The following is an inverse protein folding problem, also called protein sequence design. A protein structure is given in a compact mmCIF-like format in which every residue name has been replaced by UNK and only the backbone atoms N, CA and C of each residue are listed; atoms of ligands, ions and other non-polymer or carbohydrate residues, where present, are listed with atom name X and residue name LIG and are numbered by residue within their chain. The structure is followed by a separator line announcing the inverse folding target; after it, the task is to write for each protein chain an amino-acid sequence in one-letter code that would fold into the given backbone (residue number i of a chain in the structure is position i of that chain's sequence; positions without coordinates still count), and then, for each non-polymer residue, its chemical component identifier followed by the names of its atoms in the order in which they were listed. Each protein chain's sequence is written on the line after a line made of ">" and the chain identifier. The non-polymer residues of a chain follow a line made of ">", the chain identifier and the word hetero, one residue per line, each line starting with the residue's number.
data_IF_915887738925
#
_entry.id   IF_915887738925
#
_cell.length_a   1.000
_cell.length_b   1.000
_cell.length_c   1.000
_cell.angle_alpha   90.00
_cell.angle_beta   90.00
_cell.angle_gamma   90.00
#
_symmetry.space_group_name_H-M   'P 1'
#
loop_
_entity.id
_entity.type
_entity.pdbx_description
1 polymer ?
#
# COMPACT_ATOMS: atom_id res chain seq x y z
N UNK A 1 22.92 11.75 3.58
CA UNK A 1 23.53 13.09 3.59
C UNK A 1 23.39 13.72 4.76
N UNK A 2 24.44 13.66 5.69
CA UNK A 2 24.54 14.96 6.87
C UNK A 2 25.08 16.40 5.54
N UNK A 3 24.21 17.35 4.88
CA UNK A 3 25.31 18.68 4.51
C UNK A 3 25.95 19.25 5.84
N UNK A 4 26.75 19.47 5.61
CA UNK A 4 27.84 19.94 6.26
C UNK A 4 27.41 21.42 6.78
N UNK A 5 27.45 22.07 8.06
CA UNK A 5 26.84 23.41 8.34
C UNK A 5 25.07 23.15 8.57
N UNK A 6 24.65 21.76 8.23
CA UNK A 6 23.20 22.03 8.72
C UNK A 6 22.64 21.34 10.41
N UNK A 7 22.21 21.68 11.17
CA UNK A 7 21.86 21.36 12.52
C UNK A 7 21.27 19.74 12.53
N UNK A 8 21.10 19.20 13.00
CA UNK A 8 20.77 17.59 13.46
C UNK A 8 19.60 17.70 14.17
N UNK A 9 18.94 19.06 14.62
CA UNK A 9 17.66 19.28 14.87
C UNK A 9 16.57 19.60 13.81
N UNK A 10 15.61 19.37 13.62
CA UNK A 10 14.86 19.57 12.08
C UNK A 10 13.16 19.59 13.22
N UNK A 11 12.70 20.44 12.81
CA UNK A 11 10.96 20.73 12.74
C UNK A 11 10.46 20.50 11.30
N UNK A 12 9.58 18.96 11.30
CA UNK A 12 8.61 19.30 10.03
C UNK A 12 7.01 19.57 10.32
N UNK A 13 6.43 20.18 9.40
CA UNK A 13 4.93 20.42 9.92
C UNK A 13 4.52 19.86 8.10
N UNK A 14 3.30 19.31 8.59
CA UNK A 14 2.07 18.71 7.37
C UNK A 14 1.23 19.86 7.00
N UNK A 15 0.95 20.10 5.65
CA UNK A 15 -0.13 21.61 4.97
C UNK A 15 -1.07 21.02 5.12
N UNK A 16 -1.55 20.10 5.03
CA UNK A 16 -2.85 18.87 5.38
C UNK A 16 -3.36 17.91 6.75
N UNK A 17 -4.14 18.19 6.98
CA UNK A 17 -5.14 16.85 7.72
C UNK A 17 -4.19 15.41 7.40
N UNK A 18 -3.65 14.86 8.58
CA UNK A 18 -3.13 13.73 8.48
C UNK A 18 -4.02 12.32 9.37
N UNK A 19 -4.42 11.20 8.84
CA UNK A 19 -5.11 10.13 8.90
C UNK A 19 -3.30 9.27 9.41
N UNK A 20 -3.86 8.48 10.39
CA UNK A 20 -2.64 7.76 11.01
C UNK A 20 -3.45 6.19 10.82
N UNK A 21 -3.05 5.20 10.10
CA UNK A 21 -3.42 4.23 9.89
C UNK A 21 -3.19 2.96 11.06
N UNK A 22 -3.87 2.16 11.36
CA UNK A 22 -3.81 0.95 12.17
C UNK A 22 -2.36 0.89 12.43
N UNK A 23 -1.82 0.53 11.26
CA UNK A 23 -0.16 0.08 10.85
C UNK A 23 0.79 1.52 11.31
N UNK A 24 0.09 2.31 12.15
CA UNK A 24 1.08 3.27 12.51
C UNK A 24 1.70 4.61 11.59
N UNK A 25 1.13 4.47 10.04
CA UNK A 25 1.66 5.14 8.75
C UNK A 25 0.57 6.25 8.33
N UNK A 26 1.16 7.21 8.22
CA UNK A 26 0.87 8.83 8.31
C UNK A 26 0.36 8.88 6.86
N UNK A 27 -0.59 9.42 6.39
CA UNK A 27 -1.80 9.43 5.16
C UNK A 27 -2.21 11.00 5.00
N UNK A 28 -1.49 11.62 4.26
CA UNK A 28 -1.95 13.05 4.22
C UNK A 28 -3.27 12.98 3.04
N UNK A 29 -4.22 13.44 3.81
CA UNK A 29 -5.33 14.25 3.07
C UNK A 29 -5.74 15.09 2.07
N UNK A 30 -5.93 15.22 0.98
CA UNK A 30 -6.07 16.43 0.20
C UNK A 30 -7.49 16.49 -0.10
N UNK A 31 -8.28 17.24 0.76
CA UNK A 31 -9.44 17.43 0.81
C UNK A 31 -9.96 18.00 -0.86
N UNK A 32 -9.31 18.09 -1.41
CA UNK A 32 -9.25 19.45 -2.54
C UNK A 32 -9.70 18.48 -3.95
N UNK A 33 -8.87 17.21 -3.87
CA UNK A 33 -8.64 16.60 -5.34
C UNK A 33 -9.53 15.32 -4.92
N UNK A 34 -10.67 14.85 -3.94
CA UNK A 34 -10.74 14.03 -3.56
C UNK A 34 -10.20 13.10 -2.47
N UNK A 35 -10.83 11.65 -1.87
CA UNK A 35 -10.11 10.74 -0.76
C UNK A 35 -8.80 10.15 -1.12
N UNK A 36 -7.97 10.72 -2.35
CA UNK A 36 -6.66 9.53 -2.67
C UNK A 36 -5.22 10.58 -1.64
N UNK A 37 -5.41 9.80 -0.50
CA UNK A 37 -4.85 9.72 0.55
C UNK A 37 -3.33 9.46 0.08
N UNK A 38 -2.78 10.62 0.02
CA UNK A 38 -0.59 10.70 -0.17
C UNK A 38 -0.16 9.87 0.59
N UNK A 39 0.84 9.21 0.72
CA UNK A 39 1.54 8.36 1.49
C UNK A 39 3.08 9.29 0.69
N UNK A 40 3.81 10.30 1.88
CA UNK A 40 4.74 11.00 1.52
C UNK A 40 4.85 11.87 0.31
N UNK A 41 4.63 12.97 0.70
CA UNK A 41 4.37 14.00 0.02
C UNK A 41 5.43 14.99 -0.04
N UNK A 42 6.37 15.90 -0.42
CA UNK A 42 7.09 16.51 -0.72
C UNK A 42 6.19 18.32 -0.80
N UNK A 43 5.09 18.13 -1.74
CA UNK A 43 4.85 19.16 -1.66
C UNK A 43 3.44 19.13 -0.05
N UNK A 44 2.89 18.62 0.13
CA UNK A 44 2.24 18.56 1.55
C UNK A 44 3.15 18.37 2.95
N UNK A 45 4.39 18.41 2.62
CA UNK A 45 5.07 17.59 4.30
C UNK A 45 6.54 19.01 3.95
N UNK A 46 6.47 20.24 4.76
CA UNK A 46 7.94 20.87 4.70
C UNK A 46 8.79 20.68 5.87
N UNK A 47 10.05 20.16 5.72
CA UNK A 47 10.93 20.06 7.05
C UNK A 47 12.12 21.13 6.89
N UNK A 48 12.12 21.29 8.25
CA UNK A 48 13.27 23.04 7.98
C UNK A 48 14.74 22.65 9.20
N UNK A 49 15.49 23.01 9.15
CA UNK A 49 16.76 23.17 9.96
C UNK A 49 17.53 24.38 9.91
N UNK A 50 18.33 24.79 11.53
CA UNK A 50 18.99 25.60 11.32
C UNK A 50 20.34 25.44 10.66
N UNK A 51 20.96 26.44 9.90
CA UNK A 51 21.97 26.28 9.53
C UNK A 51 23.49 26.80 10.29
N UNK A 52 24.62 26.86 9.90
CA UNK A 52 25.76 27.16 11.05
C UNK A 52 25.58 28.44 11.46
N UNK A 53 24.97 29.35 10.76
CA UNK A 53 24.73 30.57 11.26
C UNK A 53 23.42 31.10 12.22
N UNK A 54 22.64 29.83 12.55
CA UNK A 54 21.37 30.05 12.92
C UNK A 54 20.16 30.24 12.55
N UNK A 55 20.02 30.60 11.11
CA UNK A 55 19.16 30.72 10.16
C UNK A 55 18.37 29.43 9.84
N UNK A 56 16.74 29.57 9.81
CA UNK A 56 16.06 28.65 9.73
C UNK A 56 16.37 28.51 7.67
N UNK A 57 16.32 27.46 7.21
CA UNK A 57 16.45 26.66 6.05
C UNK A 57 15.54 25.61 5.67
N UNK A 58 15.29 25.44 4.56
CA UNK A 58 14.17 24.21 4.29
C UNK A 58 15.43 23.21 4.02
N UNK A 59 14.86 22.21 4.03
CA UNK A 59 15.50 20.48 4.02
C UNK A 59 14.69 19.89 3.25
N UNK A 60 14.89 18.84 2.32
CA UNK A 60 14.42 17.98 2.02
C UNK A 60 13.51 17.02 3.22
N UNK A 61 12.48 16.99 2.67
CA UNK A 61 11.23 16.12 3.28
C UNK A 61 11.20 14.99 3.61
N UNK A 62 10.95 14.98 4.73
CA UNK A 62 11.20 13.68 5.63
C UNK A 62 12.73 13.17 5.91
N UNK A 63 13.65 14.11 5.94
CA UNK A 63 14.55 13.90 6.50
C UNK A 63 15.06 13.83 8.45
N UNK A 64 13.52 14.35 8.69
CA UNK A 64 13.66 14.07 10.06
C UNK A 64 13.09 12.79 10.62
N UNK A 65 12.70 11.83 9.43
CA UNK A 65 12.73 10.44 9.47
C UNK A 65 14.00 9.84 10.15
N UNK A 66 14.17 8.89 11.08
CA UNK A 66 14.93 7.99 11.27
C UNK A 66 15.00 6.66 10.85
N UNK A 67 16.24 6.34 10.02
CA UNK A 67 16.09 5.26 9.57
C UNK A 67 18.79 4.53 9.88
N UNK A 68 18.17 3.48 10.38
CA UNK A 68 19.09 2.80 11.35
C UNK A 68 20.72 2.88 9.74
N UNK A 69 20.17 2.64 8.61
CA UNK A 69 21.03 2.58 7.17
C UNK A 69 19.90 3.27 6.28
N UNK A 70 20.79 3.67 5.29
CA UNK A 70 20.71 4.37 4.02
C UNK A 70 20.80 3.93 2.79
N UNK A 71 20.70 3.79 2.00
CA UNK A 71 21.05 2.57 0.78
C UNK A 71 20.65 3.19 -0.53
N UNK A 72 21.40 3.17 -1.64
CA UNK A 72 21.52 3.62 -3.13
C UNK A 72 22.25 2.07 -3.41
N UNK A 73 22.22 2.00 -5.18
CA UNK A 73 22.66 1.19 -5.90
C UNK A 73 24.03 2.11 -6.51
N UNK A 74 24.90 1.22 -6.59
CA UNK A 74 26.45 1.66 -7.26
C UNK A 74 25.92 1.88 -8.73
N UNK A 75 26.73 2.00 -9.85
CA UNK A 75 26.82 1.65 -11.09
C UNK A 75 27.39 0.15 -11.38
N UNK A 76 27.37 -0.43 -10.65
CA UNK A 76 27.97 -2.20 -10.75
C UNK A 76 26.62 -2.70 -10.44
N UNK A 77 25.80 -2.34 -9.80
CA UNK A 77 24.30 -2.84 -8.63
C UNK A 77 24.53 -2.95 -7.44
N UNK A 78 26.14 -3.00 -7.05
CA UNK A 78 26.52 -3.14 -5.45
C UNK A 78 25.62 -2.36 -4.46
N UNK A 79 25.35 -2.86 -3.15
CA UNK A 79 24.63 -1.51 -2.15
C UNK A 79 25.81 -0.76 -2.20
N UNK A 80 25.16 0.25 -2.25
CA UNK A 80 25.79 1.33 -1.74
C UNK A 80 25.52 2.38 -0.41
N UNK A 81 26.33 2.08 1.00
CA UNK A 81 25.79 2.50 1.91
C UNK A 81 26.11 4.19 1.88
N UNK A 82 24.93 5.05 1.82
CA UNK A 82 24.56 6.63 1.81
C UNK A 82 24.86 7.05 3.24
N UNK A 83 24.61 5.76 4.29
CA UNK A 83 24.38 6.55 5.41
C UNK A 83 24.06 5.58 6.46
N UNK A 84 25.15 5.58 7.63
CA UNK A 84 24.54 4.89 8.92
C UNK A 84 24.63 5.90 10.03
N UNK A 85 22.94 5.62 10.83
CA UNK A 85 23.46 6.70 12.12
C UNK A 85 24.21 6.28 12.91
N UNK A 86 24.28 7.45 13.45
CA UNK A 86 25.57 7.85 14.43
C UNK A 86 26.93 8.11 13.87
N UNK A 87 27.13 7.51 13.05
CA UNK A 87 28.29 7.92 12.17
C UNK A 87 29.10 6.28 12.78
N UNK A 88 28.02 4.96 12.84
CA UNK A 88 28.84 4.42 13.37
C UNK A 88 29.27 3.32 11.73
N UNK A 89 30.15 2.43 12.27
CA UNK A 89 30.52 1.33 11.08
C UNK A 89 29.75 0.04 10.73
N UNK A 90 29.47 -0.23 10.06
CA UNK A 90 29.07 -1.55 9.22
C UNK A 90 28.34 -2.31 10.48
N UNK A 91 30.20 -3.07 10.75
CA UNK A 91 30.58 -3.78 11.98
C UNK A 91 29.80 -3.79 13.24
N UNK A 92 29.36 -2.08 13.31
CA UNK A 92 28.61 -1.83 14.95
C UNK A 92 27.18 -2.10 14.75
N UNK A 93 26.65 -2.33 13.86
CA UNK A 93 24.86 -3.01 13.41
C UNK A 93 24.55 -3.85 14.15
N UNK A 94 23.28 -3.70 15.03
CA UNK A 94 22.92 -4.64 15.28
C UNK A 94 21.45 -4.89 15.84
N UNK A 95 20.95 -5.82 15.76
CA UNK A 95 19.30 -5.67 16.28
C UNK A 95 18.49 -5.76 15.04
N UNK A 96 17.34 -5.66 15.04
CA UNK A 96 16.31 -4.76 13.85
C UNK A 96 16.44 -4.19 12.88
N UNK A 97 17.42 -3.86 12.39
CA UNK A 97 17.56 -2.37 11.41
C UNK A 97 16.07 -1.40 11.07
N UNK A 98 15.94 -0.61 10.86
CA UNK A 98 15.11 0.28 9.82
C UNK A 98 15.91 0.97 8.47
N UNK A 99 15.81 0.47 7.36
CA UNK A 99 16.48 0.26 6.23
C UNK A 99 15.86 1.45 5.24
N UNK A 100 16.31 2.28 4.60
CA UNK A 100 15.94 3.15 3.80
C UNK A 100 16.73 3.22 2.42
N UNK A 101 16.31 2.81 2.05
CA UNK A 101 16.94 2.75 0.10
C UNK A 101 15.95 4.05 -1.15
N UNK A 102 17.00 4.43 -1.77
CA UNK A 102 16.97 4.54 -3.05
C UNK A 102 16.60 3.92 -3.74
N UNK A 103 15.81 3.37 -4.53
CA UNK A 103 15.42 2.10 -5.35
C UNK A 103 16.18 2.81 -7.02
N UNK A 104 16.70 1.80 -7.79
CA UNK A 104 16.58 1.97 -9.21
C UNK A 104 15.06 0.44 -9.87
N UNK A 105 15.08 -0.28 -10.49
CA UNK A 105 14.82 -0.72 -11.14
C UNK A 105 14.13 -1.86 -10.08
N UNK A 106 13.28 -2.87 -9.92
CA UNK A 106 13.08 -4.13 -8.77
C UNK A 106 13.94 -4.70 -8.36
N UNK A 107 14.37 -5.76 -9.85
CA UNK A 107 15.38 -6.55 -9.94
C UNK A 107 16.72 -6.19 -9.24
N UNK A 108 17.11 -5.35 -9.77
CA UNK A 108 18.57 -4.10 -9.06
C UNK A 108 18.44 -3.93 -7.71
N UNK A 109 17.06 -3.49 -7.06
CA UNK A 109 16.82 -3.21 -5.79
C UNK A 109 16.59 -4.51 -5.17
N UNK A 110 16.44 -5.89 -5.19
CA UNK A 110 16.22 -6.88 -5.33
C UNK A 110 17.74 -7.71 -4.86
N UNK A 111 18.42 -8.08 -5.72
CA UNK A 111 19.31 -8.33 -5.88
C UNK A 111 20.63 -7.47 -4.72
N UNK A 112 20.55 -5.90 -4.98
CA UNK A 112 21.24 -5.05 -3.95
C UNK A 112 21.03 -5.46 -2.33
N UNK A 113 19.71 -5.55 -2.60
CA UNK A 113 19.39 -5.84 -0.89
C UNK A 113 19.46 -7.10 -0.15
N UNK A 114 19.66 -8.06 -1.47
CA UNK A 114 20.19 -9.49 -0.75
C UNK A 114 21.69 -9.51 -0.45
N UNK A 115 22.28 -8.73 -1.54
CA UNK A 115 24.12 -8.47 -0.91
C UNK A 115 24.21 -7.56 -0.04
N UNK A 116 23.55 -6.92 0.28
CA UNK A 116 23.49 -5.83 1.40
C UNK A 116 22.81 -7.01 2.84
N UNK A 117 22.04 -7.70 2.68
CA UNK A 117 21.74 -8.58 3.36
C UNK A 117 22.95 -9.86 4.56
N UNK A 118 23.85 -9.99 3.43
CA UNK A 118 24.74 -10.92 3.09
C UNK A 118 26.09 -10.54 3.87
N UNK A 119 26.35 -9.03 3.98
CA UNK A 119 27.31 -8.57 4.54
C UNK A 119 26.89 -7.62 5.88
N UNK A 120 25.64 -7.65 6.50
CA UNK A 120 25.26 -7.39 7.86
C UNK A 120 26.29 -8.10 8.88
N UNK A 121 26.95 -7.60 9.52
CA UNK A 121 27.04 -8.58 10.86
C UNK A 121 26.54 -9.32 11.43
N UNK A 122 26.99 -10.17 12.54
CA UNK A 122 25.90 -11.24 13.02
C UNK A 122 25.17 -10.62 14.30
N UNK A 123 23.99 -10.93 14.43
CA UNK A 123 22.76 -10.58 15.10
C UNK A 123 22.40 -8.75 14.62
N UNK A 124 22.44 -8.38 13.21
CA UNK A 124 21.74 -7.20 13.07
C UNK A 124 20.75 -8.26 11.56
N UNK A 125 19.85 -7.49 11.28
CA UNK A 125 18.57 -8.08 10.49
C UNK A 125 17.88 -6.66 10.17
N UNK A 126 17.77 -7.05 8.34
CA UNK A 126 16.27 -5.84 7.98
C UNK A 126 15.16 -5.99 8.26
N UNK A 127 14.98 -5.42 9.73
CA UNK A 127 13.38 -6.04 9.96
C UNK A 127 11.99 -4.60 9.35
N UNK A 128 12.74 -3.58 8.89
CA UNK A 128 12.07 -2.75 8.03
C UNK A 128 12.11 -1.89 7.23
N UNK A 129 11.87 -1.90 6.01
CA UNK A 129 12.31 -1.62 4.76
C UNK A 129 11.59 -0.38 4.14
N UNK A 130 11.61 0.85 4.19
CA UNK A 130 10.73 2.01 3.16
C UNK A 130 12.01 2.37 1.55
N UNK A 131 11.43 1.74 0.22
CA UNK A 131 11.47 1.96 -0.33
C UNK A 131 11.39 2.85 -1.01
N UNK A 132 11.95 4.09 -1.97
CA UNK A 132 11.44 5.36 -2.49
C UNK A 132 11.67 4.70 -3.96
N UNK A 133 10.91 4.55 -4.96
CA UNK A 133 11.08 4.12 -6.28
C UNK A 133 11.54 5.52 -6.87
N UNK A 134 12.14 5.26 -8.52
CA UNK A 134 12.01 6.54 -8.73
C UNK A 134 10.85 7.32 -9.79
N UNK A 135 11.17 8.70 -9.82
CA UNK A 135 9.97 9.36 -10.64
C UNK A 135 9.17 8.40 -11.20
N UNK A 136 10.05 8.49 -12.71
CA UNK A 136 9.59 7.74 -14.08
C UNK A 136 9.33 6.28 -13.80
N UNK A 137 9.56 5.75 -12.63
CA UNK A 137 9.79 4.22 -12.52
C UNK A 137 8.84 3.44 -11.18
N UNK A 138 7.46 3.74 -11.19
CA UNK A 138 6.70 2.99 -9.78
C UNK A 138 6.30 2.01 -10.40
N UNK A 139 7.13 0.75 -9.44
CA UNK A 139 7.55 -0.56 -9.75
C UNK A 139 5.78 -1.47 -9.59
N UNK A 140 4.86 -0.40 -9.17
CA UNK A 140 3.51 -0.96 -9.00
C UNK A 140 2.26 -0.24 -9.72
N UNK A 141 2.62 0.44 -10.35
CA UNK A 141 1.78 1.55 -11.61
C UNK A 141 0.98 0.65 -12.26
N UNK A 142 1.95 -0.03 -13.08
CA UNK A 142 1.56 -1.32 -14.60
C UNK A 142 1.66 -2.52 -13.67
N UNK A 143 0.93 -3.32 -14.93
CA UNK A 143 0.98 -4.65 -14.42
C UNK A 143 -0.51 -5.35 -14.01
N UNK A 144 -0.63 -6.50 -13.65
CA UNK A 144 -1.14 -7.44 -12.55
C UNK A 144 -0.87 -7.18 -11.14
N UNK A 145 -2.07 -6.79 -10.86
CA UNK A 145 -2.15 -6.54 -9.34
C UNK A 145 -1.56 -7.77 -8.10
N UNK A 146 -1.98 -9.34 -8.99
CA UNK A 146 -1.52 -10.60 -8.38
C UNK A 146 -0.25 -10.66 -8.35
N UNK A 147 0.40 -10.36 -9.43
CA UNK A 147 1.62 -10.15 -9.24
C UNK A 147 2.48 -9.64 -8.54
N UNK A 148 1.96 -8.34 -8.82
CA UNK A 148 2.49 -7.39 -7.86
C UNK A 148 2.43 -7.57 -6.09
N UNK A 149 1.65 -8.33 -5.99
CA UNK A 149 1.38 -8.61 -4.73
C UNK A 149 2.40 -9.47 -4.15
N UNK A 150 2.64 -10.52 -4.86
CA UNK A 150 3.34 -11.57 -4.72
C UNK A 150 5.20 -11.38 -4.51
N UNK A 151 5.42 -10.14 -5.79
CA UNK A 151 6.92 -9.95 -6.23
C UNK A 151 7.30 -9.16 -4.81
N UNK A 152 5.93 -8.24 -3.94
CA UNK A 152 6.21 -7.27 -2.85
C UNK A 152 6.33 -8.60 -1.36
N UNK A 153 5.95 -9.35 -1.56
CA UNK A 153 5.15 -10.43 -0.81
C UNK A 153 6.33 -10.92 -0.19
N UNK A 154 7.18 -11.71 -2.01
CA UNK A 154 8.31 -12.55 -1.81
C UNK A 154 9.46 -11.78 -1.50
N UNK A 155 10.08 -10.46 -1.71
CA UNK A 155 10.88 -9.66 -1.39
C UNK A 155 10.76 -9.37 0.01
N UNK A 156 9.66 -9.00 0.34
CA UNK A 156 9.47 -9.41 2.32
C UNK A 156 9.93 -10.23 2.99
N UNK A 157 9.38 -11.77 2.39
CA UNK A 157 9.60 -12.74 2.90
C UNK A 157 10.99 -13.31 2.56
N UNK A 158 11.92 -12.91 1.76
CA UNK A 158 13.15 -13.16 1.61
C UNK A 158 14.02 -12.43 2.69
N UNK A 159 13.77 -11.43 2.84
CA UNK A 159 14.15 -10.51 4.11
C UNK A 159 13.96 -10.47 5.23
N UNK A 160 12.34 -11.50 5.45
CA UNK A 160 12.04 -11.44 6.66
C UNK A 160 11.60 -10.42 7.40
N UNK A 161 11.42 -9.19 6.45
CA UNK A 161 11.08 -7.60 6.95
C UNK A 161 9.60 -7.33 6.39
N UNK A 162 8.84 -6.72 6.96
CA UNK A 162 7.98 -5.34 7.13
C UNK A 162 8.89 -4.32 5.76
N UNK A 163 7.79 -4.38 4.52
CA UNK A 163 8.19 -3.81 3.59
C UNK A 163 7.38 -2.68 3.03
N UNK A 164 7.82 -1.12 2.73
CA UNK A 164 7.06 -0.34 2.46
C UNK A 164 7.65 0.43 1.29
N UNK A 165 7.01 0.47 -0.28
CA UNK A 165 7.17 0.95 -1.43
C UNK A 165 6.41 2.29 -1.72
N UNK A 166 7.03 3.10 -2.34
CA UNK A 166 6.18 4.56 -2.43
C UNK A 166 7.01 5.54 -3.64
N UNK A 167 6.52 6.32 -3.83
CA UNK A 167 7.16 7.43 -5.15
C UNK A 167 6.94 8.46 -4.37
N UNK A 168 7.86 9.70 -4.88
CA UNK A 168 7.86 11.20 -4.48
C UNK A 168 7.26 11.81 -5.70
N UNK A 169 6.46 11.85 -6.42
CA UNK A 169 6.26 11.71 -7.63
C UNK A 169 4.56 12.12 -7.30
N UNK A 170 4.40 13.56 -7.36
CA UNK A 170 2.76 14.01 -7.43
C UNK A 170 1.98 12.97 -8.19
N UNK A 171 2.16 12.75 -9.26
CA UNK A 171 1.45 11.59 -10.72
C UNK A 171 1.93 10.86 -10.21
N UNK A 172 2.02 10.37 -9.30
CA UNK A 172 2.68 9.03 -8.74
C UNK A 172 1.03 8.08 -8.83
N UNK A 173 0.88 6.99 -9.98
CA UNK A 173 -0.57 6.37 -9.77
C UNK A 173 -0.76 5.35 -8.83
N UNK A 174 0.36 4.76 -7.98
CA UNK A 174 0.51 4.30 -6.66
C UNK A 174 1.20 4.88 -5.33
N UNK A 175 0.35 5.61 -4.34
CA UNK A 175 0.18 6.21 -3.39
C UNK A 175 1.31 5.18 -2.25
N UNK A 176 0.86 3.85 -2.23
CA UNK A 176 1.05 3.04 -1.34
C UNK A 176 1.69 1.50 -1.83
N UNK A 177 2.73 0.84 -1.71
CA UNK A 177 2.70 -0.85 -1.74
C UNK A 177 3.60 -1.25 -0.29
N UNK A 178 2.99 -2.19 0.52
CA UNK A 178 3.18 -2.35 2.34
C UNK A 178 2.89 -3.68 2.31
N UNK A 179 3.98 -4.02 2.74
CA UNK A 179 3.91 -5.80 2.69
C UNK A 179 3.94 -5.73 4.60
N UNK A 180 3.54 -5.63 5.81
CA UNK A 180 3.82 -6.24 6.76
C UNK A 180 4.29 -7.32 7.35
N UNK A 181 5.42 -7.94 8.42
CA UNK A 181 5.62 -9.35 8.30
C UNK A 181 5.31 -10.27 8.17
N UNK A 182 4.12 -10.08 9.51
CA UNK A 182 2.86 -11.10 9.81
C UNK A 182 1.33 -10.65 9.55
N UNK A 183 1.30 -9.97 8.18
CA UNK A 183 0.02 -9.82 7.50
C UNK A 183 -0.10 -9.80 6.09
N UNK A 184 -0.70 -9.64 5.56
CA UNK A 184 -0.92 -9.42 3.81
C UNK A 184 -0.32 -8.29 3.35
N UNK A 185 -0.20 -8.18 2.20
CA UNK A 185 0.45 -7.18 0.77
C UNK A 185 -1.19 -6.30 0.46
N UNK A 186 -0.75 -4.78 1.15
CA UNK A 186 -1.63 -4.26 0.66
C UNK A 186 -0.93 -2.67 -0.74
N UNK A 187 -2.09 -2.77 -1.75
CA UNK A 187 -1.31 -1.29 -2.96
C UNK A 187 -2.66 -0.94 -2.79
N UNK A 188 -1.85 0.70 -2.63
CA UNK A 188 -3.10 1.52 -3.13
C UNK A 188 -2.78 2.55 -4.33
N UNK A 189 -4.17 2.48 -5.09
CA UNK A 189 -3.83 2.65 -6.26
C UNK A 189 -5.05 3.85 -6.26
N UNK A 190 -4.85 5.13 -6.55
CA UNK A 190 -5.84 6.50 -6.29
C UNK A 190 -6.95 5.89 -5.00
N UNK A 191 -7.58 5.59 -5.04
CA UNK A 191 -9.25 5.26 -3.84
C UNK A 191 -9.35 4.00 -3.68
N UNK A 192 -8.68 3.39 -4.49
CA UNK A 192 -8.91 1.54 -4.68
C UNK A 192 -7.25 0.77 -3.70
N UNK A 193 -7.97 0.20 -2.93
CA UNK A 193 -7.04 -0.80 -2.12
C UNK A 193 -7.06 -1.96 -2.44
N UNK A 194 -6.12 -2.53 -3.20
CA UNK A 194 -5.76 -4.39 -3.10
C UNK A 194 -5.12 -4.53 -2.05
N UNK A 195 -5.47 -5.71 -1.18
CA UNK A 195 -5.22 -6.54 0.09
C UNK A 195 -5.11 -8.18 -0.63
N UNK A 196 -4.00 -8.48 -0.44
CA UNK A 196 -3.53 -9.74 -0.70
C UNK A 196 -3.63 -10.09 1.04
N UNK A 197 -4.95 -11.11 1.55
CA UNK A 197 -4.69 -11.38 2.52
C UNK A 197 -4.53 -13.15 2.36
N UNK A 198 -3.36 -13.81 3.24
CA UNK A 198 -3.30 -14.95 3.51
C UNK A 198 -4.41 -15.69 4.69
N UNK A 199 -5.34 -15.00 5.24
CA UNK A 199 -6.36 -15.86 5.59
C UNK A 199 -7.68 -16.12 4.98
N UNK A 200 -7.94 -15.66 3.55
CA UNK A 200 -9.05 -15.57 2.55
C UNK A 200 -8.85 -17.18 2.06
N UNK A 201 -9.92 -17.56 1.57
CA UNK A 201 -9.97 -18.59 1.00
C UNK A 201 -9.75 -18.49 -0.83
N UNK A 202 -9.54 -19.13 -1.13
CA UNK A 202 -8.76 -19.89 -2.58
C UNK A 202 -9.79 -19.28 -3.72
N UNK A 203 -10.02 -18.79 -4.57
CA UNK A 203 -11.03 -18.41 -5.39
C UNK A 203 -11.90 -17.69 -4.85
N UNK A 204 -11.55 -16.71 -4.12
CA UNK A 204 -12.57 -15.90 -3.15
C UNK A 204 -12.11 -15.01 -3.05
N UNK A 205 -12.79 -13.61 -3.51
CA UNK A 205 -12.48 -12.22 -3.70
C UNK A 205 -13.76 -11.36 -3.31
N UNK A 206 -13.25 -10.81 -2.19
CA UNK A 206 -14.53 -9.54 -1.13
C UNK A 206 -13.98 -8.32 -1.45
N UNK A 207 -15.18 -7.57 -2.05
CA UNK A 207 -15.47 -5.96 -2.70
C UNK A 207 -15.57 -5.86 -1.31
N UNK A 208 -15.31 -4.32 -0.41
CA UNK A 208 -16.25 -3.88 0.45
C UNK A 208 -16.15 -2.84 -0.36
N UNK A 209 -17.59 -1.93 0.13
CA UNK A 209 -18.32 -0.51 -0.40
C UNK A 209 -18.71 -0.16 0.29
N UNK A 210 -18.74 1.37 0.67
CA UNK A 210 -19.25 1.90 0.94
C UNK A 210 -20.78 2.86 0.27
N UNK A 211 -21.39 3.36 0.95
CA UNK A 211 -22.15 3.72 0.16
C UNK A 211 -22.45 5.74 0.39
N UNK A 212 -23.13 6.58 -0.29
CA UNK A 212 -22.87 8.30 -0.06
C UNK A 212 -21.47 8.80 -0.01
N UNK A 213 -20.25 8.24 -0.53
CA UNK A 213 -19.42 8.97 -0.97
C UNK A 213 -19.00 9.22 -2.67
N UNK A 214 -18.72 10.49 -3.02
CA UNK A 214 -18.31 10.38 -4.26
C UNK A 214 -16.89 9.37 -4.67
N UNK A 215 -16.77 9.18 -3.65
CA UNK A 215 -15.37 8.32 -3.90
C UNK A 215 -15.15 7.41 -3.10
N UNK A 216 -16.03 6.39 -3.20
CA UNK A 216 -16.13 5.11 -1.81
C UNK A 216 -14.67 4.32 -2.04
N UNK A 217 -14.10 5.02 -0.83
CA UNK A 217 -12.77 3.90 -0.55
C UNK A 217 -13.17 2.61 -0.87
N UNK A 218 -12.48 1.92 -1.73
CA UNK A 218 -12.81 0.88 -2.07
C UNK A 218 -11.50 -0.49 -1.53
N UNK A 219 -11.98 -1.47 -1.16
CA UNK A 219 -11.25 -2.27 -1.13
C UNK A 219 -11.49 -4.10 -1.42
N UNK A 220 -10.77 -4.06 -2.59
CA UNK A 220 -10.14 -5.55 -2.99
C UNK A 220 -9.57 -6.63 -2.41
N UNK A 221 -10.10 -7.51 -1.63
CA UNK A 221 -9.43 -8.23 -1.06
C UNK A 221 -9.64 -9.88 -1.31
N UNK A 222 -8.12 -10.17 -1.53
CA UNK A 222 -7.99 -11.77 -2.07
C UNK A 222 -7.07 -12.29 -1.54
N UNK A 223 -7.12 -14.12 -1.61
CA UNK A 223 -5.87 -14.65 -0.98
C UNK A 223 -4.78 -14.47 -1.17
N UNK A 224 -4.19 -14.35 -2.84
CA UNK A 224 -3.15 -13.83 -3.58
C UNK A 224 -2.04 -14.95 -3.60
N UNK A 225 -2.53 -16.05 -4.53
CA UNK A 225 -0.92 -17.17 -4.81
C UNK A 225 -1.62 -17.59 -5.65
N UNK A 226 -2.54 -17.95 -6.11
CA UNK A 226 -3.05 -18.67 -7.81
C UNK A 226 -4.84 -18.10 -7.91
N UNK A 227 -4.96 -17.91 -9.25
CA UNK A 227 -6.42 -18.30 -9.67
C UNK A 227 -6.57 -19.14 -10.45
N UNK A 228 -6.75 -20.85 -10.05
CA UNK A 228 -6.92 -21.73 -10.52
C UNK A 228 -8.31 -22.49 -11.74
N UNK A 229 -9.63 -21.79 -10.86
CA UNK A 229 -11.01 -21.56 -11.04
C UNK A 229 -11.74 -20.81 -10.79
N UNK A 230 -13.36 -20.35 -11.55
CA UNK A 230 -13.48 -19.68 -11.42
C UNK A 230 -13.92 -18.97 -9.83
N UNK A 231 -14.27 -17.63 -9.96
CA UNK A 231 -14.21 -16.76 -8.58
C UNK A 231 -15.71 -16.63 -8.22
N UNK A 232 -15.90 -16.78 -6.54
CA UNK A 232 -16.41 -16.43 -5.92
C UNK A 232 -16.33 -15.19 -5.25
N UNK A 233 -17.42 -14.15 -5.79
CA UNK A 233 -17.10 -12.77 -5.05
C UNK A 233 -18.28 -12.80 -4.19
N UNK A 234 -17.99 -11.67 -3.06
CA UNK A 234 -18.08 -11.17 -1.76
C UNK A 234 -18.44 -9.98 -1.61
N UNK A 235 -19.59 -9.57 -2.03
CA UNK A 235 -19.85 -7.73 -1.64
C UNK A 235 -20.03 -7.63 -0.42
N UNK A 236 -19.51 -6.78 0.25
CA UNK A 236 -19.99 -6.21 1.82
C UNK A 236 -20.38 -4.63 1.28
N UNK A 237 -21.63 -4.42 1.55
CA UNK A 237 -21.86 -2.99 2.07
C UNK A 237 -22.19 -2.64 3.11
N UNK A 238 -21.15 -1.71 3.89
CA UNK A 238 -20.92 -1.50 5.27
C UNK A 238 -21.74 -0.83 5.77
N UNK A 239 -22.55 0.10 5.43
CA UNK A 239 -23.47 1.50 5.64
C UNK A 239 -24.82 1.43 5.24
N UNK A 240 -25.92 2.43 5.75
CA UNK A 240 -27.17 2.27 5.63
C UNK A 240 -27.25 3.13 4.22
N UNK A 241 -26.36 3.91 3.85
CA UNK A 241 -26.37 4.13 2.37
C UNK A 241 -25.76 3.28 1.64
N UNK A 242 -26.31 2.95 0.58
CA UNK A 242 -26.39 1.77 -0.60
C UNK A 242 -25.19 2.22 -1.62
N UNK A 243 -24.35 1.71 -2.16
CA UNK A 243 -23.64 2.03 -3.45
C UNK A 243 -24.51 2.21 -4.51
N UNK A 244 -24.27 2.53 -5.42
CA UNK A 244 -25.15 2.52 -6.75
C UNK A 244 -25.00 1.08 -7.60
N UNK A 245 -25.77 0.57 -8.27
CA UNK A 245 -25.27 0.21 -9.20
C UNK A 245 -24.62 -0.27 -10.57
N UNK A 246 -24.39 1.40 -10.93
CA UNK A 246 -23.14 1.50 -11.84
C UNK A 246 -21.94 1.85 -11.04
N UNK A 247 -21.98 1.96 -9.46
CA UNK A 247 -20.89 1.72 -9.05
C UNK A 247 -20.06 0.54 -8.65
N UNK A 248 -21.11 -0.56 -7.90
CA UNK A 248 -21.00 -1.88 -7.65
C UNK A 248 -20.45 -2.67 -9.06
N UNK A 249 -21.13 -1.84 -10.17
CA UNK A 249 -20.24 -2.34 -11.66
C UNK A 249 -18.91 -2.32 -12.09
N UNK A 250 -18.77 -1.01 -11.69
CA UNK A 250 -17.43 -0.58 -12.03
C UNK A 250 -16.38 -1.01 -10.95
N UNK A 251 -17.16 -1.26 -9.68
CA UNK A 251 -15.85 -1.76 -8.48
C UNK A 251 -15.44 -3.44 -9.23
N UNK A 252 -16.68 -4.12 -9.64
CA UNK A 252 -16.10 -5.89 -10.14
C UNK A 252 -15.58 -5.87 -11.58
N UNK A 253 -15.65 -4.44 -12.05
CA UNK A 253 -14.94 -4.51 -13.24
C UNK A 253 -12.79 -4.32 -12.40
N UNK A 254 -12.31 -3.95 -11.41
CA UNK A 254 -11.57 -4.14 -10.89
C UNK A 254 -10.89 -5.43 -10.33
N UNK A 255 -11.95 -6.57 -10.36
CA UNK A 255 -11.46 -8.01 -10.38
C UNK A 255 -10.85 -8.19 -11.74
N UNK A 256 -11.24 -8.06 -12.75
CA UNK A 256 -9.47 -8.25 -13.93
C UNK A 256 -8.37 -7.78 -14.00
N UNK A 257 -7.89 -6.60 -13.21
CA UNK A 257 -6.86 -6.37 -12.61
C UNK A 257 -5.55 -6.89 -11.86
N UNK A 258 -6.82 -8.26 -10.92
CA UNK A 258 -6.09 -9.02 -10.38
C UNK A 258 -6.04 -10.66 -10.95
N UNK A 259 -7.19 -10.99 -11.49
CA UNK A 259 -7.53 -11.82 -12.17
C UNK A 259 -7.98 -12.25 -13.45
N UNK A 260 -8.15 -13.03 -14.63
CA UNK A 260 -8.67 -13.45 -16.06
C UNK A 260 -9.40 -14.78 -15.80
N UNK A 261 -9.69 -14.82 -14.59
CA UNK A 261 -10.53 -16.32 -14.33
C UNK A 261 -12.25 -15.36 -14.23
N UNK A 262 -13.25 -16.32 -14.42
CA UNK A 262 -14.51 -15.94 -14.63
C UNK A 262 -15.49 -15.90 -13.23
N UNK A 263 -16.46 -14.83 -13.21
CA UNK A 263 -16.87 -14.85 -11.89
C UNK A 263 -18.56 -15.93 -12.11
N UNK A 264 -17.84 -17.24 -10.77
CA UNK A 264 -19.18 -18.14 -10.94
C UNK A 264 -20.16 -17.81 -10.22
N UNK A 265 -20.05 -16.88 -9.15
CA UNK A 265 -20.91 -16.34 -8.41
C UNK A 265 -20.45 -15.35 -7.51
N UNK A 266 -22.27 -14.29 -7.02
CA UNK A 266 -21.85 -13.25 -6.20
C UNK A 266 -22.85 -13.70 -5.14
N UNK A 267 -22.27 -13.17 -3.69
CA UNK A 267 -23.01 -12.73 -2.82
C UNK A 267 -23.00 -11.34 -2.00
N UNK A 268 -24.04 -11.10 -2.46
CA UNK A 268 -24.06 -9.46 -1.57
C UNK A 268 -24.44 -9.24 -0.23
N UNK A 269 -23.52 -9.34 1.37
CA UNK A 269 -24.12 -9.13 1.92
C UNK A 269 -24.70 -7.57 2.42
N UNK A 270 -25.52 -7.54 2.67
CA UNK A 270 -26.40 -5.96 3.22
C UNK A 270 -26.63 -5.89 4.32
N UNK A 271 -26.45 -4.30 5.33
CA UNK A 271 -27.11 -4.12 6.26
C UNK A 271 -28.31 -3.85 6.72
N UNK A 272 -29.31 -3.75 5.74
CA UNK A 272 -30.01 -3.75 6.15
C UNK A 272 -31.26 -4.03 4.81
N UNK A 273 -32.64 -4.32 5.66
CA UNK A 273 -33.56 -5.06 4.57
C UNK A 273 -34.25 -3.39 3.58
N UNK A 274 -34.26 -2.74 4.32
CA UNK A 274 -34.77 -1.35 4.19
C UNK A 274 -35.46 -0.40 2.66
N UNK A 275 -34.32 -1.33 1.44
CA UNK A 275 -34.37 -0.85 0.11
C UNK A 275 -34.45 -2.50 -0.31
N UNK A 276 -35.30 -3.14 -0.50
CA UNK A 276 -35.49 -4.19 -0.79
C UNK A 276 -35.40 -4.02 -2.83
N UNK A 277 -35.54 -2.83 -2.94
CA UNK A 277 -35.96 -2.70 -4.71
C UNK A 277 -34.39 -2.13 -5.38
N UNK A 278 -33.85 -1.47 -4.61
CA UNK A 278 -32.59 -1.48 -4.96
C UNK A 278 -31.78 -2.92 -4.48
N UNK A 279 -31.62 -3.89 -4.31
CA UNK A 279 -30.79 -5.12 -4.36
C UNK A 279 -31.55 -5.68 -5.36
N UNK A 280 -32.92 -5.82 -5.92
CA UNK A 280 -33.74 -6.52 -6.73
C UNK A 280 -32.79 -5.81 -8.16
N UNK A 281 -33.23 -4.73 -8.39
CA UNK A 281 -32.26 -4.16 -9.71
C UNK A 281 -31.26 -4.33 -9.58
N UNK A 282 -29.45 -4.27 -8.53
CA UNK A 282 -28.68 -4.84 -8.65
C UNK A 282 -28.14 -6.46 -9.02
N UNK A 283 -28.99 -6.85 -8.21
CA UNK A 283 -29.23 -8.81 -8.63
C UNK A 283 -29.29 -8.61 -10.31
N UNK A 284 -30.57 -8.25 -10.27
CA UNK A 284 -30.58 -8.15 -12.22
C UNK A 284 -29.63 -7.66 -12.84
N UNK A 285 -29.03 -6.32 -12.65
CA UNK A 285 -28.13 -5.84 -13.21
C UNK A 285 -26.39 -6.54 -13.43
N UNK A 286 -26.22 -7.39 -12.04
CA UNK A 286 -25.01 -8.30 -12.18
C UNK A 286 -25.31 -9.09 -12.80
N UNK A 287 -26.77 -10.18 -12.49
CA UNK A 287 -26.76 -11.57 -13.27
C UNK A 287 -26.90 -11.05 -14.45
N UNK A 288 -28.04 -9.95 -15.21
CA UNK A 288 -27.31 -10.00 -16.19
C UNK A 288 -25.97 -9.93 -16.86
N UNK A 289 -24.91 -8.89 -16.64
CA UNK A 289 -24.12 -8.87 -17.52
C UNK A 289 -22.67 -9.85 -16.83
N UNK A 290 -22.56 -10.43 -15.66
CA UNK A 290 -22.14 -11.95 -15.51
C UNK A 290 -22.86 -13.45 -16.02
N UNK A 291 -24.03 -13.34 -15.93
CA UNK A 291 -24.66 -14.29 -16.60
C UNK A 291 -24.33 -15.09 -15.40
N UNK A 292 -24.23 -14.91 -13.99
CA UNK A 292 -24.06 -16.12 -12.79
C UNK A 292 -25.22 -15.62 -12.20
N UNK A 293 -25.75 -16.50 -11.10
CA UNK A 293 -26.34 -16.62 -9.93
C UNK A 293 -25.97 -15.36 -9.07
N UNK A 294 -26.66 -14.61 -8.38
CA UNK A 294 -26.98 -13.83 -7.10
C UNK A 294 -27.40 -13.62 -6.16
N UNK A 295 -26.94 -13.80 -4.95
CA UNK A 295 -27.39 -13.92 -3.83
C UNK A 295 -27.25 -13.02 -2.84
N UNK A 296 -28.45 -12.08 -2.18
CA UNK A 296 -28.45 -11.23 -1.24
C UNK A 296 -28.59 -11.87 0.07
N UNK A 297 -27.69 -11.65 1.11
CA UNK A 297 -28.28 -11.75 1.90
C UNK A 297 -28.06 -10.62 3.22
N UNK A 298 -28.54 -10.16 4.15
CA UNK A 298 -28.69 -9.40 5.42
C UNK A 298 -28.49 -9.99 6.39
N UNK A 299 -27.35 -9.11 7.05
CA UNK A 299 -26.96 -9.10 8.00
C UNK A 299 -27.85 -9.33 9.64
N UNK A 300 -28.37 -10.35 10.08
CA UNK A 300 -29.42 -10.21 10.80
C UNK A 300 -28.74 -9.95 12.26
N UNK A 301 -28.73 -8.79 12.60
CA UNK A 301 -28.26 -8.17 13.97
C UNK A 301 -28.49 -9.66 15.15
N UNK A 302 -27.09 -10.02 15.69
CA UNK A 302 -27.40 -11.10 16.21
C UNK A 302 -26.08 -12.25 15.93
N UNK A 303 -25.66 -12.60 14.92
CA UNK A 303 -25.13 -13.77 14.91
C UNK A 303 -23.93 -13.77 14.25
N UNK A 304 -22.95 -13.60 15.59
CA UNK A 304 -21.34 -13.10 14.90
C UNK A 304 -20.85 -14.66 14.24
N UNK A 305 -20.02 -14.36 13.28
CA UNK A 305 -19.78 -15.50 12.28
C UNK A 305 -18.50 -15.99 13.12
#
# INVERSE_FOLDING_TARGET
>A
MRKKGVSNTKVSVRLVPVIVDADGRKIMSNSVEGISGKYRSNALKKTYAFNEKGEIIPVDSYTDEHYDVSLSIDKDGSPKIERIYGNKRLSELKGPLKVFVKAESFSETEQMLHQFKDVLPSGASIAHLSIKTPKDNDWFAQGNVLQQTQNLDSLGGRLNASVVVYSDSEDAQVSLAARNRDSGVRIVKGDTRFIKDPLMSKNVMVILEHGGLESSQQYLIFRGDDFDAGIRVRILHSDEDHPTTRGTLENLDLISQVTQQPIRNITISASTTENLSHYQELVEALSNKYKVNVEVRVKIAGVNP
#
